data_IF_603473419926
#
_entry.id   IF_603473419926
#
_cell.length_a   1.000
_cell.length_b   1.000
_cell.length_c   1.000
_cell.angle_alpha   90.00
_cell.angle_beta   90.00
_cell.angle_gamma   90.00
#
_symmetry.space_group_name_H-M   'P 1'
#
loop_
_entity.id
_entity.type
_entity.pdbx_description
1 polymer ?
#
# COMPACT_ATOMS: atom_id res chain seq x y z
N UNK A 1 -39.97 4.50 13.83
CA UNK A 1 -38.75 3.84 13.70
C UNK A 1 -38.06 4.76 12.71
N UNK A 2 -36.54 5.51 12.91
CA UNK A 2 -35.73 5.80 11.49
C UNK A 2 -34.69 4.77 11.63
N UNK A 3 -35.28 4.66 9.63
CA UNK A 3 -33.77 3.74 9.30
C UNK A 3 -32.80 4.66 8.80
N UNK A 4 -31.88 5.00 9.45
CA UNK A 4 -30.28 4.85 9.14
C UNK A 4 -29.52 4.70 8.29
N UNK A 5 -30.00 4.84 7.37
CA UNK A 5 -29.24 4.39 6.10
C UNK A 5 -27.99 4.89 5.70
N UNK A 6 -27.18 4.54 6.64
CA UNK A 6 -25.79 4.82 6.57
C UNK A 6 -24.80 4.07 5.51
N UNK A 7 -24.45 4.59 4.12
CA UNK A 7 -24.25 4.38 3.12
C UNK A 7 -22.68 4.08 3.56
N UNK A 8 -21.73 3.62 3.67
CA UNK A 8 -19.97 3.19 4.19
C UNK A 8 -19.36 3.38 2.66
N UNK A 9 -19.14 5.00 2.60
CA UNK A 9 -18.00 5.21 1.31
C UNK A 9 -16.93 5.11 1.57
N UNK A 10 -15.63 3.97 1.26
CA UNK A 10 -14.57 3.66 1.93
C UNK A 10 -13.83 4.83 1.72
N UNK A 11 -12.51 4.92 2.14
CA UNK A 11 -12.26 5.77 2.24
C UNK A 11 -11.22 5.75 1.25
N UNK A 12 -10.94 7.05 0.20
CA UNK A 12 -10.17 7.20 -1.44
C UNK A 12 -8.29 7.01 -0.29
N UNK A 13 -7.63 6.15 -0.66
CA UNK A 13 -6.58 5.62 -0.05
C UNK A 13 -5.32 6.60 -1.20
N UNK A 14 -5.81 6.26 -2.60
CA UNK A 14 -4.57 6.51 -3.69
C UNK A 14 -3.60 8.17 -3.23
N UNK A 15 -3.95 8.66 -2.30
CA UNK A 15 -3.43 10.15 -1.69
C UNK A 15 -2.10 9.44 -0.77
N UNK A 16 -2.48 8.28 -0.05
CA UNK A 16 -1.32 7.66 0.88
C UNK A 16 -0.36 6.94 -0.26
N UNK A 17 -0.49 6.27 -1.34
CA UNK A 17 -0.08 5.37 -2.51
C UNK A 17 0.99 6.07 -3.25
N UNK A 18 0.01 7.93 -3.44
CA UNK A 18 0.85 9.02 -4.41
C UNK A 18 2.41 9.25 -3.07
N UNK A 19 2.28 9.56 -1.96
CA UNK A 19 2.88 10.19 -0.99
C UNK A 19 4.41 9.10 -0.70
N UNK A 20 3.65 7.78 -0.86
CA UNK A 20 4.68 6.21 -0.76
C UNK A 20 5.66 6.43 -2.39
N UNK A 21 4.89 6.87 -3.48
CA UNK A 21 5.75 6.60 -4.49
C UNK A 21 6.99 8.05 -4.50
N UNK A 22 6.41 9.27 -3.64
CA UNK A 22 7.27 10.27 -3.49
C UNK A 22 8.33 10.16 -2.88
N UNK A 23 7.89 9.50 -1.97
CA UNK A 23 9.28 9.12 -0.77
C UNK A 23 10.17 8.47 -1.14
N UNK A 24 9.81 7.42 -2.13
CA UNK A 24 10.41 6.43 -2.64
C UNK A 24 11.71 6.80 -4.31
N UNK A 25 11.01 7.88 -5.18
CA UNK A 25 10.94 8.99 -5.44
C UNK A 25 12.73 9.81 -5.19
N UNK A 26 12.44 10.10 -3.89
CA UNK A 26 13.22 11.03 -3.18
C UNK A 26 14.45 10.62 -2.36
N UNK A 27 14.43 9.23 -2.67
CA UNK A 27 15.10 8.31 -1.79
C UNK A 27 15.37 8.08 -0.54
N UNK A 28 13.75 8.71 0.23
CA UNK A 28 13.66 8.45 1.57
C UNK A 28 13.68 7.08 1.84
N UNK A 29 12.71 6.26 1.05
CA UNK A 29 12.41 4.84 1.34
C UNK A 29 13.12 3.98 0.60
N UNK A 30 13.25 2.83 0.62
CA UNK A 30 13.47 1.95 -0.46
C UNK A 30 12.41 0.59 -1.09
N UNK A 31 12.68 -0.09 -2.02
CA UNK A 31 12.07 -1.35 -2.44
C UNK A 31 11.63 -1.96 -0.82
N UNK A 32 12.75 -2.35 -0.09
CA UNK A 32 12.18 -3.23 0.94
C UNK A 32 11.41 -2.55 2.12
N UNK A 33 11.48 -1.18 2.54
CA UNK A 33 9.67 0.02 2.82
C UNK A 33 9.09 -0.93 2.03
N UNK A 34 9.20 -0.60 1.23
CA UNK A 34 7.53 -0.81 0.26
C UNK A 34 6.88 -1.92 0.17
N UNK A 35 7.68 -3.07 0.29
CA UNK A 35 7.54 -4.70 0.38
C UNK A 35 6.92 -4.84 1.39
N UNK A 36 7.48 -3.97 2.97
CA UNK A 36 7.15 -4.32 4.22
C UNK A 36 5.73 -3.85 4.26
N UNK A 37 5.45 -2.48 3.75
CA UNK A 37 4.05 -2.08 3.23
C UNK A 37 2.78 -2.94 2.71
N UNK A 38 3.81 -3.53 1.78
CA UNK A 38 2.69 -4.91 1.10
C UNK A 38 2.23 -5.49 2.05
N UNK A 39 3.48 -6.20 3.13
CA UNK A 39 3.33 -7.26 3.84
C UNK A 39 2.38 -7.09 4.87
N UNK A 40 2.37 -5.73 5.75
CA UNK A 40 1.80 -5.40 6.41
C UNK A 40 0.18 -4.84 5.72
N UNK A 41 -0.24 -4.88 4.50
CA UNK A 41 -1.56 -4.53 4.02
C UNK A 41 -1.52 -2.94 4.08
N UNK A 42 -0.68 -1.95 4.31
CA UNK A 42 -0.63 -0.81 4.07
C UNK A 42 -0.87 -0.62 2.87
N UNK A 43 -0.14 -1.05 1.95
CA UNK A 43 0.39 -0.38 0.36
C UNK A 43 -0.29 -1.97 -0.37
N UNK A 44 -1.33 -1.84 -1.65
CA UNK A 44 -1.51 -2.95 -2.09
C UNK A 44 -0.25 -3.49 -3.49
N UNK A 45 0.09 -4.73 -3.49
CA UNK A 45 0.94 -4.72 -4.55
C UNK A 45 1.22 -4.57 -5.56
N UNK A 46 -0.14 -3.98 -6.17
CA UNK A 46 -0.51 -3.41 -7.59
C UNK A 46 0.34 -1.98 -7.46
N UNK A 47 0.40 -1.57 -6.82
CA UNK A 47 1.05 0.30 -6.42
C UNK A 47 2.56 0.11 -6.17
N UNK A 48 3.16 -1.03 -5.30
CA UNK A 48 4.50 -1.90 -5.43
C UNK A 48 5.22 -1.65 -6.98
N UNK A 49 4.31 -2.67 -7.71
CA UNK A 49 4.82 -2.57 -9.24
C UNK A 49 4.56 -1.19 -10.38
N UNK A 50 4.00 -0.75 -9.67
CA UNK A 50 3.43 0.90 -10.26
C UNK A 50 4.78 1.44 -9.85
N UNK A 51 5.54 1.75 -8.31
CA UNK A 51 5.95 2.47 -8.38
C UNK A 51 7.56 2.10 -8.07
N UNK A 52 7.91 0.93 -8.29
CA UNK A 52 9.39 0.31 -8.26
C UNK A 52 9.60 -0.59 -9.40
N UNK A 53 8.60 -0.65 -10.71
CA UNK A 53 9.09 -1.25 -11.82
C UNK A 53 9.01 -2.89 -11.77
N UNK A 54 9.05 -3.49 -10.17
CA UNK A 54 9.39 -5.15 -10.04
C UNK A 54 8.33 -5.97 -9.42
N UNK A 55 7.80 -6.57 -9.92
CA UNK A 55 6.88 -7.98 -9.37
C UNK A 55 7.35 -7.84 -7.40
N UNK A 56 6.11 -7.73 -6.89
CA UNK A 56 5.89 -8.17 -5.42
C UNK A 56 6.23 -9.27 -5.23
N UNK A 57 7.33 -10.15 -5.14
CA UNK A 57 7.54 -11.56 -4.77
C UNK A 57 7.49 -11.23 -2.81
N UNK A 58 6.20 -12.45 -2.66
CA UNK A 58 5.91 -12.71 -1.26
C UNK A 58 7.04 -13.68 -0.99
N UNK A 59 8.05 -13.04 -0.24
CA UNK A 59 8.71 -14.39 0.23
C UNK A 59 7.85 -15.27 1.24
N UNK A 60 7.82 -16.72 1.07
CA UNK A 60 7.20 -17.31 1.84
C UNK A 60 8.18 -17.71 3.34
N UNK A 61 8.20 -16.71 4.37
CA UNK A 61 9.32 -16.70 5.03
C UNK A 61 8.74 -16.13 6.43
N UNK A 62 8.08 -15.44 6.75
CA UNK A 62 7.88 -14.96 7.68
C UNK A 62 6.10 -15.23 8.83
N UNK A 63 6.31 -16.41 9.04
CA UNK A 63 5.41 -16.28 10.23
C UNK A 63 6.45 -16.97 11.12
N UNK A 64 6.74 -15.91 12.14
CA UNK A 64 7.38 -16.36 13.26
C UNK A 64 6.71 -15.46 14.52
#
# INVERSE_FOLDING_TARGET
MLKLNFTFKPFNLNPCYTQAEKMYNWGWIDKHDLANDVAQGTLPASEYERITGDKYEVSEGTTK
#
